data_IF_492996081220
#
_entry.id   IF_492996081220
#
_cell.length_a   1.000
_cell.length_b   1.000
_cell.length_c   1.000
_cell.angle_alpha   90.00
_cell.angle_beta   90.00
_cell.angle_gamma   90.00
#
_symmetry.space_group_name_H-M   'P 1'
#
loop_
_entity.id
_entity.type
_entity.pdbx_description
1 polymer ?
#
# COMPACT_ATOMS: atom_id res chain seq x y z
N UNK A 1 25.57 -51.75 37.71
CA UNK A 1 25.79 -50.76 35.95
C UNK A 1 24.70 -51.51 34.98
N UNK A 2 23.61 -51.54 35.16
CA UNK A 2 22.40 -52.14 34.49
C UNK A 2 21.46 -50.91 34.66
N UNK A 3 21.62 -50.28 35.94
CA UNK A 3 20.45 -49.36 36.23
C UNK A 3 20.71 -47.74 35.35
N UNK A 4 21.84 -47.55 35.62
CA UNK A 4 21.94 -46.03 34.73
C UNK A 4 21.98 -46.10 33.17
N UNK A 5 22.29 -47.66 32.89
CA UNK A 5 22.08 -47.42 30.89
C UNK A 5 20.48 -47.27 30.74
N UNK A 6 19.41 -47.90 31.92
CA UNK A 6 17.66 -47.70 31.33
C UNK A 6 17.31 -45.92 31.40
N UNK A 7 18.15 -45.50 32.66
CA UNK A 7 17.68 -43.97 32.71
C UNK A 7 18.09 -43.19 31.50
N UNK A 8 19.56 -43.40 30.98
CA UNK A 8 19.61 -42.25 29.38
C UNK A 8 18.47 -42.63 28.73
N UNK A 9 18.31 -44.29 28.17
CA UNK A 9 17.29 -44.22 27.18
C UNK A 9 16.14 -44.02 27.51
N UNK A 10 15.43 -43.66 28.82
CA UNK A 10 14.43 -43.00 29.06
C UNK A 10 14.11 -41.78 28.45
N UNK A 11 15.94 -40.66 28.76
CA UNK A 11 15.35 -39.32 28.79
C UNK A 11 16.04 -39.17 27.15
N UNK A 12 16.91 -40.10 26.59
CA UNK A 12 16.06 -39.71 25.00
C UNK A 12 15.39 -40.52 23.86
N UNK A 13 14.26 -41.34 24.44
CA UNK A 13 13.02 -41.34 23.84
C UNK A 13 11.54 -39.84 24.55
N UNK A 14 12.52 -39.21 25.54
CA UNK A 14 11.47 -38.24 25.93
C UNK A 14 12.32 -37.03 24.99
N UNK A 15 13.53 -37.14 24.52
CA UNK A 15 13.84 -35.84 24.02
C UNK A 15 13.02 -35.99 22.58
N UNK A 16 13.01 -37.36 21.73
CA UNK A 16 12.66 -37.66 20.43
C UNK A 16 11.12 -37.32 20.35
N UNK A 17 10.50 -37.17 21.65
CA UNK A 17 9.21 -36.87 21.35
C UNK A 17 8.45 -35.61 21.25
N UNK A 18 9.02 -34.74 21.57
CA UNK A 18 8.87 -33.24 21.30
C UNK A 18 9.73 -32.90 19.71
N UNK A 19 9.94 -33.19 19.54
CA UNK A 19 10.81 -32.80 18.07
C UNK A 19 9.75 -32.81 16.64
N UNK A 20 8.37 -33.16 16.56
CA UNK A 20 7.53 -33.38 15.46
C UNK A 20 6.15 -32.57 16.15
N UNK A 21 6.23 -31.22 16.52
CA UNK A 21 4.88 -30.89 16.58
C UNK A 21 4.41 -29.89 15.21
N UNK A 22 4.53 -30.92 13.74
CA UNK A 22 3.99 -30.18 12.74
C UNK A 22 2.38 -30.42 13.29
N UNK A 23 1.32 -29.53 14.07
CA UNK A 23 0.56 -29.32 13.89
C UNK A 23 0.01 -29.07 12.96
N UNK A 24 -0.97 -30.43 12.12
CA UNK A 24 -1.58 -29.98 10.97
C UNK A 24 -2.74 -28.94 11.21
N UNK A 25 -3.20 -27.86 11.10
CA UNK A 25 -4.14 -27.56 11.28
C UNK A 25 -5.23 -28.08 10.79
N UNK A 26 -6.28 -28.89 12.06
CA UNK A 26 -7.39 -29.81 11.90
C UNK A 26 -8.61 -28.42 11.28
N UNK A 27 -8.65 -28.45 10.43
CA UNK A 27 -9.86 -27.70 9.41
C UNK A 27 -10.97 -27.88 10.56
N UNK A 28 -11.70 -27.28 11.33
CA UNK A 28 -12.81 -27.07 12.09
C UNK A 28 -14.48 -27.63 11.38
N UNK A 29 -15.12 -28.68 11.81
CA UNK A 29 -16.58 -28.81 11.18
C UNK A 29 -17.48 -27.75 10.33
N UNK A 30 -16.78 -26.22 10.75
CA UNK A 30 -17.09 -25.32 10.01
C UNK A 30 -16.65 -24.08 9.10
N UNK A 31 -15.84 -24.72 8.45
CA UNK A 31 -14.73 -24.01 7.22
C UNK A 31 -15.84 -23.93 6.39
N UNK A 32 -16.66 -24.60 5.96
CA UNK A 32 -17.69 -24.32 4.73
C UNK A 32 -18.14 -23.63 5.27
N UNK A 33 -18.74 -22.85 6.53
CA UNK A 33 -19.25 -22.08 6.91
C UNK A 33 -18.58 -20.50 6.65
N UNK A 34 -17.57 -20.56 6.82
CA UNK A 34 -17.06 -19.27 7.08
C UNK A 34 -16.74 -18.53 4.86
N UNK A 35 -16.98 -19.46 4.19
CA UNK A 35 -16.90 -19.69 2.84
C UNK A 35 -18.48 -20.06 2.24
N UNK A 36 -19.47 -20.01 2.76
CA UNK A 36 -20.89 -20.27 2.07
C UNK A 36 -21.18 -20.59 0.81
N UNK A 37 -20.64 -21.05 -0.38
CA UNK A 37 -21.60 -21.52 -1.44
C UNK A 37 -22.58 -22.06 -1.15
N UNK A 38 -23.99 -21.09 -1.43
CA UNK A 38 -25.42 -21.75 -1.52
C UNK A 38 -25.46 -22.65 -2.59
N UNK A 39 -26.03 -24.37 -2.35
CA UNK A 39 -25.91 -24.59 -3.56
C UNK A 39 -26.88 -24.33 -4.88
N UNK A 40 -26.14 -23.52 -6.00
CA UNK A 40 -26.52 -22.78 -7.12
C UNK A 40 -25.88 -22.98 -8.16
N UNK A 41 -25.25 -21.62 -8.76
CA UNK A 41 -24.98 -21.34 -9.83
C UNK A 41 -23.21 -21.34 -9.63
N UNK A 42 -22.87 -21.65 -8.01
CA UNK A 42 -21.73 -21.74 -8.02
C UNK A 42 -21.20 -20.32 -7.37
N UNK A 43 -21.74 -19.44 -7.19
CA UNK A 43 -21.62 -17.84 -7.25
C UNK A 43 -21.62 -17.57 -5.90
N UNK A 44 -20.71 -17.12 -5.20
CA UNK A 44 -20.46 -16.68 -3.82
C UNK A 44 -21.64 -15.71 -3.48
N UNK A 45 -22.32 -15.56 -2.47
CA UNK A 45 -23.15 -14.89 -1.90
C UNK A 45 -23.08 -13.16 -1.81
N UNK A 46 -23.53 -12.08 -2.21
CA UNK A 46 -23.12 -10.99 -1.65
C UNK A 46 -23.36 -10.68 0.22
N UNK A 47 -23.99 -11.45 0.63
CA UNK A 47 -24.82 -11.56 2.28
C UNK A 47 -23.31 -11.69 3.03
N UNK A 48 -22.27 -12.66 1.93
CA UNK A 48 -21.10 -13.07 3.27
C UNK A 48 -20.09 -11.95 3.27
N UNK A 49 -20.40 -11.07 2.83
CA UNK A 49 -19.39 -9.78 2.93
C UNK A 49 -18.92 -9.08 4.50
N UNK A 50 -19.98 -9.46 4.82
CA UNK A 50 -20.37 -8.91 6.51
C UNK A 50 -20.31 -10.16 7.46
N UNK A 51 -19.63 -11.00 7.08
CA UNK A 51 -19.37 -12.36 8.03
C UNK A 51 -17.64 -12.66 7.86
N UNK A 52 -17.22 -13.17 8.86
CA UNK A 52 -15.84 -13.72 8.88
C UNK A 52 -14.82 -13.05 9.90
N UNK A 53 -13.92 -13.86 9.82
CA UNK A 53 -12.56 -12.64 10.63
C UNK A 53 -12.00 -11.61 9.57
N UNK A 54 -12.46 -10.91 9.88
CA UNK A 54 -11.92 -9.18 9.06
C UNK A 54 -10.19 -9.29 9.17
N UNK A 55 -9.76 -9.22 7.53
CA UNK A 55 -8.69 -8.83 7.35
C UNK A 55 -8.39 -7.50 6.25
N UNK A 56 -7.46 -6.52 6.29
CA UNK A 56 -7.62 -6.06 4.55
C UNK A 56 -7.67 -6.68 3.69
N UNK A 57 -9.00 -6.28 2.94
CA UNK A 57 -9.89 -7.14 1.62
C UNK A 57 -9.53 -8.55 1.25
N UNK A 58 -9.61 -8.57 2.79
CA UNK A 58 -10.33 -10.70 3.10
C UNK A 58 -8.86 -11.23 2.65
N UNK A 59 -7.38 -10.51 2.87
CA UNK A 59 -6.65 -11.43 2.29
C UNK A 59 -6.21 -12.42 3.36
N UNK A 60 -5.36 -13.62 3.10
CA UNK A 60 -5.19 -14.28 4.30
C UNK A 60 -4.48 -13.92 5.65
N UNK A 61 -4.84 -14.40 6.40
CA UNK A 61 -4.24 -13.92 7.43
C UNK A 61 -2.66 -14.80 7.85
N UNK A 62 -1.54 -14.51 8.40
CA UNK A 62 -0.68 -15.07 9.12
C UNK A 62 0.06 -13.74 10.12
N UNK A 63 0.56 -14.48 11.12
CA UNK A 63 1.05 -13.64 11.74
C UNK A 63 2.57 -13.37 11.81
N UNK A 64 3.16 -12.64 11.11
CA UNK A 64 4.06 -12.70 10.03
C UNK A 64 5.48 -12.20 11.00
N UNK A 65 4.77 -11.33 12.06
CA UNK A 65 6.29 -11.34 13.43
C UNK A 65 6.28 -12.34 14.27
N UNK A 66 5.42 -13.11 14.42
CA UNK A 66 5.76 -14.22 15.78
C UNK A 66 6.62 -15.80 15.10
N UNK A 67 6.14 -15.87 13.64
CA UNK A 67 7.00 -16.49 12.30
C UNK A 67 7.33 -16.32 11.23
N UNK A 68 8.31 -17.13 10.59
CA UNK A 68 8.85 -16.81 9.12
C UNK A 68 8.23 -17.99 8.72
N UNK A 69 7.37 -18.65 9.03
CA UNK A 69 6.91 -20.33 7.99
C UNK A 69 6.59 -19.62 6.91
N UNK A 70 6.21 -18.55 6.66
CA UNK A 70 5.12 -18.12 5.50
C UNK A 70 5.88 -16.96 5.05
N UNK A 71 6.30 -17.31 3.38
CA UNK A 71 6.83 -16.10 2.87
C UNK A 71 5.73 -15.56 2.15
N UNK A 72 5.98 -14.21 1.46
CA UNK A 72 4.90 -13.34 0.90
C UNK A 72 5.45 -12.08 -0.14
N UNK A 73 5.17 -11.84 -1.01
CA UNK A 73 5.32 -10.92 -2.24
C UNK A 73 4.94 -9.29 -1.53
N UNK A 74 3.66 -9.31 -0.79
CA UNK A 74 3.25 -8.24 -0.20
C UNK A 74 2.64 -8.33 1.20
N UNK A 75 3.24 -7.63 2.31
CA UNK A 75 2.31 -7.80 3.13
C UNK A 75 1.82 -6.17 3.68
N UNK A 76 0.66 -6.50 4.13
CA UNK A 76 -0.22 -5.60 5.04
C UNK A 76 0.05 -5.75 6.04
N UNK A 77 0.44 -4.77 7.29
CA UNK A 77 0.95 -4.44 8.20
C UNK A 77 0.21 -3.31 9.25
N UNK A 78 -0.81 -3.25 10.36
CA UNK A 78 -1.22 -2.54 10.42
C UNK A 78 -0.68 -1.34 12.15
N UNK A 79 -0.74 -0.83 11.79
CA UNK A 79 0.32 0.47 12.97
C UNK A 79 -0.36 0.88 13.82
N UNK A 80 -0.61 0.54 15.44
CA UNK A 80 -1.64 0.88 15.95
C UNK A 80 -0.99 2.09 17.13
N UNK A 81 -1.27 3.06 16.42
CA UNK A 81 -1.21 3.92 17.91
C UNK A 81 -0.83 5.81 16.60
N UNK A 82 -1.16 6.87 17.38
CA UNK A 82 -0.32 8.34 17.59
C UNK A 82 1.05 7.93 18.27
N UNK A 83 1.99 8.17 17.55
CA UNK A 83 3.71 8.21 17.76
C UNK A 83 3.48 10.08 18.30
N UNK A 84 2.67 10.84 18.26
CA UNK A 84 3.12 11.92 17.96
C UNK A 84 2.44 12.27 19.87
N UNK A 85 1.28 10.99 20.87
CA UNK A 85 0.40 11.28 21.66
C UNK A 85 0.33 10.52 22.75
N UNK A 86 1.73 10.20 23.02
CA UNK A 86 2.19 9.77 24.27
C UNK A 86 1.42 10.04 25.62
N UNK A 87 0.41 11.71 25.21
CA UNK A 87 0.62 12.66 26.67
C UNK A 87 -0.88 12.72 27.65
N UNK A 88 -1.66 12.14 26.40
CA UNK A 88 -3.25 12.90 27.10
C UNK A 88 -4.10 11.66 27.28
N UNK A 89 -4.09 10.32 26.88
CA UNK A 89 -5.46 9.37 27.39
C UNK A 89 -5.74 9.07 29.02
N UNK A 90 -4.94 10.24 29.62
CA UNK A 90 -5.46 10.12 31.13
C UNK A 90 -6.85 11.08 31.14
N UNK A 91 -7.11 11.87 30.43
CA UNK A 91 -8.26 12.60 30.88
C UNK A 91 -10.00 12.67 30.33
N UNK A 92 -10.26 11.48 29.57
CA UNK A 92 -11.53 10.97 29.03
C UNK A 92 -12.17 9.73 29.96
N UNK A 93 -12.03 9.87 30.68
CA UNK A 93 -12.78 9.40 31.77
C UNK A 93 -14.67 10.02 31.92
N UNK A 94 -15.32 9.36 31.42
CA UNK A 94 -16.99 10.09 31.51
C UNK A 94 -17.43 10.32 32.80
N UNK A 95 -16.71 10.71 33.85
CA UNK A 95 -17.52 11.41 35.28
C UNK A 95 -18.72 12.44 34.58
N UNK A 96 -20.09 12.19 34.94
CA UNK A 96 -21.09 12.61 34.12
C UNK A 96 -20.69 14.15 35.45
N UNK A 97 -21.69 15.28 34.63
CA UNK A 97 -22.57 16.18 35.33
C UNK A 97 -22.17 17.51 34.78
N UNK A 98 -22.87 18.61 34.55
CA UNK A 98 -23.62 19.20 34.02
C UNK A 98 -23.27 20.21 33.39
N UNK A 99 -23.63 21.21 32.26
CA UNK A 99 -23.65 22.07 32.24
C UNK A 99 -23.49 23.16 32.95
N UNK A 100 -22.61 24.47 32.62
CA UNK A 100 -22.49 25.47 33.12
C UNK A 100 -21.24 26.46 32.64
N UNK A 101 -21.38 27.64 32.01
CA UNK A 101 -20.59 27.96 31.48
C UNK A 101 -18.80 28.39 32.01
N UNK A 102 -18.04 28.39 30.89
CA UNK A 102 -16.77 29.01 30.73
C UNK A 102 -16.38 30.37 32.20
N UNK A 103 -15.25 30.49 32.00
CA UNK A 103 -14.15 31.26 31.30
C UNK A 103 -12.99 30.72 31.97
N UNK A 104 -12.14 30.94 30.65
CA UNK A 104 -11.05 30.93 30.55
C UNK A 104 -10.25 29.88 31.52
N UNK A 105 -8.96 29.10 30.64
CA UNK A 105 -7.56 28.69 31.23
C UNK A 105 -7.37 28.48 29.48
N UNK A 106 -6.30 29.46 29.40
CA UNK A 106 -5.16 29.04 28.14
C UNK A 106 -4.07 27.79 28.20
N UNK A 107 -4.39 26.84 28.38
CA UNK A 107 -3.71 25.57 28.42
C UNK A 107 -3.29 25.13 26.69
N UNK A 108 -2.34 25.45 26.46
CA UNK A 108 -1.42 24.70 25.20
C UNK A 108 -2.61 24.09 23.85
N UNK A 109 -3.29 24.52 22.91
CA UNK A 109 -3.71 23.64 21.98
C UNK A 109 -2.83 22.36 21.39
N UNK A 110 -3.64 21.56 21.65
CA UNK A 110 -2.95 19.96 20.64
C UNK A 110 -2.96 20.55 19.56
N UNK A 111 -1.74 20.49 17.97
CA UNK A 111 -1.75 20.80 16.62
C UNK A 111 -3.27 20.65 15.83
N UNK A 112 -3.87 19.65 16.27
CA UNK A 112 -5.09 19.38 16.06
C UNK A 112 -5.71 17.79 16.66
N UNK A 113 -6.45 17.43 16.04
CA UNK A 113 -7.55 16.23 16.75
C UNK A 113 -7.08 15.27 16.66
N UNK A 114 -7.24 13.91 17.33
CA UNK A 114 -6.26 12.78 17.46
C UNK A 114 -6.74 12.04 16.53
N UNK A 115 -5.78 11.28 15.58
CA UNK A 115 -5.78 10.13 15.06
C UNK A 115 -6.23 9.01 16.18
N UNK A 116 -7.07 8.18 15.79
CA UNK A 116 -7.72 7.09 16.75
C UNK A 116 -6.60 5.80 16.59
N UNK A 117 -5.96 5.44 17.38
CA UNK A 117 -5.27 4.00 17.61
C UNK A 117 -5.93 2.96 16.54
N UNK A 118 -7.46 2.84 16.27
CA UNK A 118 -8.04 1.98 15.72
C UNK A 118 -7.61 1.80 14.35
N UNK A 119 -7.05 3.08 13.69
CA UNK A 119 -6.62 3.07 12.63
C UNK A 119 -6.91 1.54 11.29
N UNK A 120 -5.81 0.76 11.89
CA UNK A 120 -5.81 -0.65 11.22
C UNK A 120 -6.87 -1.53 11.25
N UNK A 121 -7.75 -1.50 12.06
CA UNK A 121 -9.20 -2.27 12.39
C UNK A 121 -10.42 -2.08 11.76
N UNK A 122 -10.49 -0.28 11.67
CA UNK A 122 -11.81 -0.05 10.71
C UNK A 122 -10.91 0.24 8.98
N UNK A 123 -10.07 0.64 8.58
CA UNK A 123 -9.49 0.04 7.24
C UNK A 123 -9.86 -1.37 7.05
N UNK A 124 -9.18 -1.87 7.86
CA UNK A 124 -9.52 -3.86 7.61
C UNK A 124 -11.39 -4.00 7.17
N UNK A 125 -12.05 -3.16 8.12
CA UNK A 125 -13.55 -3.71 8.55
C UNK A 125 -14.50 -2.82 7.11
N UNK A 126 -13.63 -2.06 6.77
CA UNK A 126 -14.12 -1.08 5.32
C UNK A 126 -13.74 -1.30 4.18
N UNK A 127 -12.70 -2.30 4.23
CA UNK A 127 -12.08 -2.94 3.36
C UNK A 127 -12.91 -4.32 2.74
N UNK A 128 -14.10 -4.70 3.63
CA UNK A 128 -15.09 -6.07 3.52
C UNK A 128 -15.08 -6.11 1.99
N UNK A 129 -16.03 -4.87 1.71
CA UNK A 129 -16.48 -4.59 0.14
C UNK A 129 -15.23 -5.25 -1.02
N UNK A 130 -13.98 -5.01 -0.57
CA UNK A 130 -13.06 -5.48 -1.80
C UNK A 130 -12.62 -6.52 -1.68
N UNK A 131 -12.77 -7.93 -3.33
CA UNK A 131 -12.07 -9.17 -3.46
C UNK A 131 -13.89 -9.98 -3.67
N UNK A 132 -14.79 -9.73 -2.65
CA UNK A 132 -15.34 -10.44 -2.69
C UNK A 132 -16.35 -11.00 -3.72
N UNK A 133 -16.83 -10.08 -4.34
CA UNK A 133 -18.18 -10.12 -5.58
C UNK A 133 -17.06 -9.43 -7.19
N UNK A 134 -15.96 -9.09 -6.97
CA UNK A 134 -15.65 -7.49 -7.74
C UNK A 134 -14.46 -6.96 -7.52
N UNK A 135 -13.26 -7.87 -7.34
CA UNK A 135 -11.84 -7.43 -7.18
C UNK A 135 -11.28 -7.13 -8.41
N UNK A 136 -12.01 -7.04 -9.51
CA UNK A 136 -10.99 -6.37 -10.53
C UNK A 136 -10.74 -5.38 -10.74
N UNK A 137 -9.76 -4.74 -10.97
CA UNK A 137 -9.75 -3.00 -11.50
C UNK A 137 -9.80 -3.05 -12.98
N UNK A 138 -11.05 -2.40 -13.21
CA UNK A 138 -11.46 -1.97 -14.82
C UNK A 138 -10.60 -1.03 -15.41
N UNK A 139 -10.18 0.04 -14.53
CA UNK A 139 -9.35 0.98 -15.23
C UNK A 139 -7.59 0.40 -15.36
N UNK A 140 -7.61 -0.48 -14.34
CA UNK A 140 -6.09 -1.07 -14.33
C UNK A 140 -5.94 -2.44 -15.01
N UNK A 141 -6.65 -2.76 -15.54
CA UNK A 141 -6.84 -4.10 -16.08
C UNK A 141 -6.43 -5.26 -15.10
N UNK A 142 -6.40 -5.20 -13.88
CA UNK A 142 -5.85 -6.38 -13.07
C UNK A 142 -6.72 -6.62 -11.74
N UNK A 143 -6.63 -7.45 -11.27
CA UNK A 143 -7.49 -7.74 -10.11
C UNK A 143 -5.98 -8.19 -8.85
N UNK A 144 -5.75 -7.55 -7.90
CA UNK A 144 -4.77 -7.28 -7.01
C UNK A 144 -4.82 -9.06 -6.17
N UNK A 145 -6.02 -9.51 -6.06
CA UNK A 145 -6.17 -10.77 -5.04
C UNK A 145 -6.40 -11.60 -6.14
N UNK A 146 -6.26 -11.84 -7.14
CA UNK A 146 -6.29 -12.83 -8.31
C UNK A 146 -4.54 -12.59 -9.16
N UNK A 147 -3.22 -13.11 -8.02
CA UNK A 147 -2.59 -12.88 -8.69
C UNK A 147 -1.50 -13.84 -8.40
N UNK A 148 -0.39 -13.54 -9.41
CA UNK A 148 0.93 -14.67 -9.08
C UNK A 148 1.66 -14.23 -7.66
N UNK A 149 1.59 -13.58 -7.16
CA UNK A 149 2.05 -12.82 -6.01
C UNK A 149 1.21 -13.03 -5.05
N UNK A 150 2.15 -13.49 -3.66
CA UNK A 150 1.81 -13.88 -2.32
C UNK A 150 1.59 -12.55 -1.49
N UNK A 151 0.19 -12.21 -1.29
CA UNK A 151 -0.20 -10.86 -0.36
C UNK A 151 -1.06 -11.73 0.55
N UNK A 152 -0.28 -11.41 1.99
CA UNK A 152 -0.79 -11.35 3.15
C UNK A 152 -1.15 -9.95 4.03
N UNK A 153 -2.01 -10.59 4.73
CA UNK A 153 -2.24 -9.59 6.57
C UNK A 153 -1.40 -10.13 7.34
N UNK A 154 -0.64 -9.37 7.60
CA UNK A 154 0.29 -9.75 8.63
C UNK A 154 0.07 -9.27 9.99
N UNK A 155 -0.87 -8.67 9.74
CA UNK A 155 -1.77 -8.29 11.76
C UNK A 155 -0.90 -6.93 12.15
N UNK A 156 -0.40 -6.25 12.89
CA UNK A 156 0.11 -5.20 13.60
C UNK A 156 1.23 -5.16 14.32
N UNK A 157 2.10 -3.91 14.25
CA UNK A 157 2.99 -4.21 15.02
C UNK A 157 2.87 -3.36 16.13
N UNK A 158 3.45 -4.67 17.75
CA UNK A 158 3.05 -4.30 18.70
C UNK A 158 4.19 -2.76 18.93
N UNK A 159 3.54 -2.05 19.50
CA UNK A 159 4.09 -0.51 20.18
C UNK A 159 3.32 0.01 20.82
N UNK A 160 3.79 0.74 21.89
CA UNK A 160 4.25 1.51 23.03
C UNK A 160 3.19 3.00 22.98
N UNK A 161 1.81 2.70 23.73
CA UNK A 161 1.26 4.13 23.20
C UNK A 161 2.08 5.11 24.33
N UNK A 162 3.11 4.50 25.09
CA UNK A 162 3.29 5.56 26.56
C UNK A 162 4.62 6.47 26.29
N UNK A 163 5.77 5.89 25.16
CA UNK A 163 6.89 6.38 24.79
C UNK A 163 7.08 6.37 23.29
N UNK A 164 7.05 7.66 23.19
CA UNK A 164 7.11 7.69 21.69
C UNK A 164 8.14 7.55 20.83
N UNK A 165 9.67 7.57 21.67
CA UNK A 165 11.06 7.22 21.27
C UNK A 165 10.92 5.73 21.05
N UNK A 166 10.34 5.02 22.30
CA UNK A 166 10.47 3.68 22.05
C UNK A 166 9.40 2.99 21.06
N UNK A 167 8.42 3.85 20.56
CA UNK A 167 7.27 3.04 19.67
C UNK A 167 8.26 3.30 18.15
N UNK A 168 8.81 4.84 18.09
CA UNK A 168 9.53 4.62 16.75
C UNK A 168 10.68 3.81 16.71
N UNK A 169 11.05 3.10 17.68
CA UNK A 169 11.92 2.19 17.29
C UNK A 169 11.21 0.78 17.28
N UNK A 170 10.68 0.31 17.84
CA UNK A 170 9.48 -0.46 17.46
C UNK A 170 8.58 -0.86 16.60
N UNK A 171 8.70 0.19 15.51
CA UNK A 171 8.03 0.45 14.85
C UNK A 171 9.05 0.19 13.23
N UNK A 172 10.32 0.62 13.38
CA UNK A 172 11.41 0.64 12.71
C UNK A 172 12.29 -0.96 12.23
N UNK A 173 12.37 -1.15 13.72
CA UNK A 173 12.38 -2.83 14.12
C UNK A 173 11.14 -3.72 13.35
N UNK A 174 10.07 -3.46 13.88
CA UNK A 174 8.91 -4.74 13.51
C UNK A 174 9.16 -4.31 11.75
N UNK A 175 8.87 -3.65 11.15
CA UNK A 175 9.04 -3.01 9.56
C UNK A 175 10.14 -3.60 8.93
N UNK A 176 11.52 -3.57 9.65
CA UNK A 176 12.86 -4.05 9.37
C UNK A 176 12.64 -5.60 9.24
N UNK A 177 12.29 -6.50 10.26
CA UNK A 177 12.42 -8.16 9.98
C UNK A 177 11.01 -8.07 9.03
N UNK A 178 10.23 -7.64 8.76
CA UNK A 178 9.83 -7.83 7.27
C UNK A 178 9.73 -7.75 6.32
N UNK A 179 10.49 -6.18 6.30
CA UNK A 179 11.02 -6.10 4.98
C UNK A 179 12.40 -7.11 4.29
N UNK A 180 12.97 -7.25 5.40
CA UNK A 180 14.39 -8.18 5.09
C UNK A 180 14.12 -9.46 4.85
N UNK A 181 12.98 -9.97 4.99
CA UNK A 181 12.94 -11.13 4.46
C UNK A 181 13.13 -11.42 2.86
N UNK A 182 12.80 -12.96 2.55
CA UNK A 182 12.96 -13.24 1.24
C UNK A 182 11.50 -13.54 0.66
N UNK A 183 11.46 -12.83 -0.32
CA UNK A 183 9.69 -13.04 -0.60
C UNK A 183 9.64 -14.10 -1.40
N UNK A 184 8.14 -14.21 -1.50
CA UNK A 184 7.45 -15.43 -1.90
C UNK A 184 8.14 -15.76 -3.67
N UNK A 185 8.34 -15.29 -4.64
CA UNK A 185 8.19 -14.91 -5.94
C UNK A 185 9.82 -14.54 -6.50
N UNK A 186 10.44 -14.92 -7.20
CA UNK A 186 11.87 -14.13 -7.20
C UNK A 186 12.92 -13.99 -6.06
N UNK A 187 12.62 -15.12 -5.01
CA UNK A 187 13.37 -14.90 -3.71
C UNK A 187 15.09 -14.65 -3.68
N UNK A 188 15.46 -15.71 -4.73
CA UNK A 188 16.81 -15.73 -4.86
C UNK A 188 17.55 -14.55 -6.56
N UNK A 189 16.48 -13.90 -7.10
CA UNK A 189 17.26 -13.06 -8.18
C UNK A 189 17.36 -12.02 -8.22
N UNK A 190 17.83 -11.23 -8.69
CA UNK A 190 18.78 -9.82 -8.66
C UNK A 190 17.38 -9.05 -8.57
N UNK A 191 17.37 -8.14 -8.03
CA UNK A 191 16.62 -6.94 -8.01
C UNK A 191 16.86 -5.47 -7.22
N UNK A 192 16.18 -4.75 -6.91
CA UNK A 192 16.90 -2.95 -6.56
C UNK A 192 17.39 -2.95 -5.26
N UNK A 193 17.20 -3.46 -4.30
CA UNK A 193 17.81 -3.52 -3.07
C UNK A 193 19.37 -3.46 -2.90
N UNK A 194 20.17 -2.58 -1.96
CA UNK A 194 21.39 -2.41 -2.00
C UNK A 194 21.99 -4.04 -2.22
N UNK A 195 21.40 -5.31 -1.28
CA UNK A 195 22.24 -6.47 -1.74
C UNK A 195 22.16 -6.85 -3.61
N UNK A 196 21.38 -6.31 -4.21
CA UNK A 196 21.21 -6.46 -5.28
C UNK A 196 20.08 -7.89 -5.39
N UNK A 197 19.14 -7.80 -4.72
CA UNK A 197 18.07 -9.16 -4.33
C UNK A 197 16.64 -8.37 -4.63
N UNK A 198 16.05 -9.41 -4.72
CA UNK A 198 14.69 -9.22 -4.67
C UNK A 198 14.02 -8.95 -2.89
N UNK A 199 13.11 -7.95 -2.66
CA UNK A 199 12.62 -7.75 -1.77
C UNK A 199 11.12 -7.91 -1.83
N UNK A 200 10.51 -8.44 -0.60
CA UNK A 200 8.96 -8.11 -0.21
C UNK A 200 8.55 -7.08 -0.41
N UNK A 201 7.74 -6.01 -0.74
CA UNK A 201 6.81 -4.86 -0.42
C UNK A 201 5.98 -4.94 0.83
N UNK A 202 5.86 -3.86 1.69
CA UNK A 202 4.97 -3.70 2.62
C UNK A 202 4.47 -2.27 2.76
N UNK A 203 2.89 -2.67 2.71
CA UNK A 203 1.62 -1.95 2.97
C UNK A 203 1.51 -1.27 4.04
N UNK A 204 2.19 -0.40 4.87
CA UNK A 204 1.59 0.45 6.33
C UNK A 204 0.33 1.00 6.24
N UNK A 205 -0.64 0.38 7.07
CA UNK A 205 -1.86 1.08 7.52
C UNK A 205 -1.40 1.82 9.11
N UNK A 206 -1.70 2.34 8.85
CA UNK A 206 -0.80 3.74 9.87
C UNK A 206 -2.15 4.37 11.00
N UNK A 207 -1.28 5.27 12.19
CA UNK A 207 -1.67 6.01 12.81
C UNK A 207 -1.75 7.60 12.32
N UNK A 208 -0.94 8.62 13.17
CA UNK A 208 -0.52 9.90 12.38
C UNK A 208 0.98 10.23 11.39
N UNK A 209 0.98 11.04 10.92
CA UNK A 209 2.53 11.05 9.82
C UNK A 209 3.81 10.45 10.72
N UNK A 210 3.96 10.76 11.73
CA UNK A 210 5.48 10.77 12.07
C UNK A 210 5.91 8.93 12.06
N UNK A 211 4.56 7.96 11.45
CA UNK A 211 5.43 6.71 11.88
C UNK A 211 6.11 6.92 10.54
N UNK A 212 6.03 7.22 9.42
CA UNK A 212 7.10 7.59 8.01
C UNK A 212 8.25 7.49 8.31
N UNK A 213 8.93 8.04 9.47
CA UNK A 213 10.06 8.59 9.49
C UNK A 213 10.96 7.17 9.75
N UNK A 214 10.22 6.04 11.32
CA UNK A 214 11.17 4.87 11.39
C UNK A 214 10.63 3.99 9.65
N UNK A 215 9.98 3.96 9.46
CA UNK A 215 9.75 3.06 8.03
C UNK A 215 10.72 3.17 6.75
N UNK A 216 10.81 4.82 6.32
CA UNK A 216 11.92 5.39 6.10
C UNK A 216 13.32 4.63 6.20
N UNK A 217 13.55 4.93 7.77
CA UNK A 217 14.81 4.69 8.39
C UNK A 217 15.12 2.90 8.00
N UNK A 218 13.98 2.34 8.29
CA UNK A 218 13.98 0.43 7.70
C UNK A 218 14.07 0.49 6.20
N UNK A 219 13.27 1.26 5.44
CA UNK A 219 13.27 1.41 3.73
C UNK A 219 15.05 1.88 3.56
N UNK A 220 15.59 2.47 4.27
CA UNK A 220 17.30 3.12 3.83
C UNK A 220 17.93 1.71 4.22
N UNK A 221 17.84 1.04 5.34
CA UNK A 221 18.57 -0.36 5.08
C UNK A 221 18.59 -1.08 4.52
N UNK A 222 17.51 -1.05 3.64
CA UNK A 222 17.39 -1.94 2.64
C UNK A 222 18.11 -1.06 1.14
N UNK A 223 17.55 -0.53 0.88
CA UNK A 223 17.44 0.40 -0.44
C UNK A 223 18.44 1.85 -0.46
N UNK A 224 18.85 2.14 0.76
CA UNK A 224 19.82 3.49 0.27
C UNK A 224 18.71 4.45 0.50
N UNK A 225 18.83 6.15 0.53
CA UNK A 225 18.52 6.75 0.25
C UNK A 225 16.77 6.58 -0.64
N UNK A 226 15.89 7.31 -0.89
CA UNK A 226 14.79 6.97 -1.37
C UNK A 226 14.17 8.06 -2.20
N UNK A 227 13.36 7.19 -3.17
CA UNK A 227 12.78 8.51 -3.77
C UNK A 227 10.96 8.55 -3.04
N UNK A 228 10.93 9.84 -2.64
CA UNK A 228 9.76 9.84 -1.88
C UNK A 228 8.38 10.55 -3.06
N UNK A 229 6.70 9.63 -3.29
CA UNK A 229 5.88 10.89 -3.50
C UNK A 229 4.99 10.28 -1.81
N UNK A 230 4.70 11.78 -2.09
CA UNK A 230 3.82 12.43 -0.98
C UNK A 230 2.77 13.39 -0.85
N UNK A 231 1.64 12.24 -0.59
CA UNK A 231 0.21 13.15 -0.97
C UNK A 231 -0.22 13.39 0.18
N UNK A 232 -0.28 14.82 0.29
CA UNK A 232 -0.72 15.24 1.72
C UNK A 232 -1.66 16.67 1.37
N UNK A 233 -2.18 17.51 2.42
CA UNK A 233 -2.25 18.90 2.34
C UNK A 233 -1.30 19.56 3.02
N UNK A 234 -0.60 18.96 3.97
CA UNK A 234 1.26 19.56 4.39
C UNK A 234 1.92 19.46 3.91
N UNK A 235 2.74 20.11 4.19
CA UNK A 235 4.55 19.98 3.69
C UNK A 235 5.51 18.75 4.96
N UNK A 236 5.49 18.87 5.92
CA UNK A 236 5.91 17.66 6.96
C UNK A 236 7.20 18.40 7.25
N UNK A 237 7.60 19.05 6.34
CA UNK A 237 9.40 19.47 6.55
C UNK A 237 9.42 20.41 7.47
N UNK A 238 8.58 20.86 8.24
CA UNK A 238 8.41 21.58 9.16
C UNK A 238 10.23 21.66 10.38
N UNK A 239 10.65 22.83 10.04
CA UNK A 239 11.35 22.86 11.47
C UNK A 239 11.29 22.97 12.73
N UNK A 240 12.02 22.07 13.79
CA UNK A 240 11.25 21.36 15.14
C UNK A 240 10.79 22.72 15.82
N UNK A 241 11.59 23.44 15.35
CA UNK A 241 11.68 24.66 17.00
C UNK A 241 10.40 26.24 15.91
N UNK A 242 10.21 25.60 14.63
CA UNK A 242 8.99 26.45 14.00
C UNK A 242 7.76 25.90 14.57
N UNK A 243 7.03 24.16 14.24
CA UNK A 243 6.41 24.07 14.39
C UNK A 243 6.61 22.85 15.73
N UNK A 244 5.66 23.32 16.65
CA UNK A 244 5.70 23.17 18.50
C UNK A 244 6.75 23.49 19.43
N UNK A 245 7.61 23.94 18.85
CA UNK A 245 8.47 25.01 19.95
C UNK A 245 9.61 24.02 20.30
N UNK A 246 9.20 22.45 20.04
CA UNK A 246 10.02 21.26 19.94
C UNK A 246 11.26 21.29 21.80
N UNK A 247 10.26 21.19 22.58
CA UNK A 247 10.38 21.25 24.27
C UNK A 247 11.23 20.04 24.40
N UNK A 248 11.35 19.38 24.01
CA UNK A 248 12.18 18.25 24.11
C UNK A 248 12.65 17.36 23.02
N UNK A 249 13.91 16.91 22.70
CA UNK A 249 14.09 15.66 21.31
C UNK A 249 13.09 14.74 21.56
N UNK A 250 12.30 14.17 22.49
CA UNK A 250 11.59 13.64 21.54
C UNK A 250 10.07 14.34 21.15
N UNK A 251 9.74 15.44 21.86
CA UNK A 251 8.72 16.38 21.20
C UNK A 251 9.13 16.60 19.92
N UNK A 252 10.59 16.88 19.29
CA UNK A 252 11.13 17.67 18.17
C UNK A 252 10.57 16.60 16.90
N UNK A 253 9.93 15.26 17.31
CA UNK A 253 9.73 14.58 16.45
C UNK A 253 8.16 14.29 16.68
N UNK A 254 7.49 14.95 15.43
CA UNK A 254 6.32 14.68 14.98
C UNK A 254 5.44 14.85 13.69
N UNK A 255 4.14 14.71 13.45
CA UNK A 255 3.92 14.58 12.55
C UNK A 255 3.55 15.53 11.03
N UNK A 256 4.57 16.83 11.83
CA UNK A 256 4.45 17.98 11.00
C UNK A 256 6.17 18.19 10.64
N UNK A 257 7.03 17.48 11.40
CA UNK A 257 8.29 17.34 11.50
C UNK A 257 9.15 16.25 10.66
N UNK A 258 8.83 14.92 10.43
CA UNK A 258 9.40 13.81 10.36
C UNK A 258 10.07 13.94 8.74
N UNK A 259 9.71 14.66 7.71
CA UNK A 259 10.69 14.66 6.62
C UNK A 259 11.75 15.39 6.39
N UNK A 260 11.48 16.68 8.10
CA UNK A 260 12.63 17.45 8.60
C UNK A 260 13.59 16.55 8.83
N UNK A 261 13.29 16.05 9.57
CA UNK A 261 14.33 14.23 10.05
C UNK A 261 15.00 13.82 9.13
N UNK A 262 13.89 12.90 8.36
CA UNK A 262 14.21 12.21 7.22
C UNK A 262 14.97 12.77 6.13
N UNK A 263 15.00 13.87 5.86
CA UNK A 263 16.05 14.88 5.01
C UNK A 263 17.61 15.30 5.55
N UNK A 264 17.08 15.46 6.94
CA UNK A 264 18.68 15.65 7.80
C UNK A 264 19.18 14.47 8.39
N UNK A 265 18.86 13.37 8.34
CA UNK A 265 19.44 11.68 8.49
C UNK A 265 19.27 11.26 7.05
N UNK A 266 19.71 11.68 5.84
CA UNK A 266 20.01 11.28 4.01
C UNK A 266 18.86 10.07 3.77
N UNK A 267 17.91 10.05 4.84
CA UNK A 267 16.96 9.27 4.06
C UNK A 267 16.29 9.36 2.68
N UNK A 268 16.09 10.60 2.29
CA UNK A 268 15.90 10.87 0.79
C UNK A 268 16.56 10.71 -0.05
N UNK A 269 16.15 10.86 -1.75
CA UNK A 269 16.83 10.86 -2.58
C UNK A 269 16.76 12.08 -3.00
N UNK A 270 18.04 12.58 -3.20
CA UNK A 270 18.28 13.96 -3.74
C UNK A 270 17.84 14.56 -4.99
N UNK A 271 17.07 15.40 -5.07
CA UNK A 271 16.12 15.97 -6.47
C UNK A 271 15.44 15.09 -7.12
N UNK A 272 14.81 14.45 -6.27
CA UNK A 272 13.46 13.27 -7.19
C UNK A 272 12.04 13.39 -6.23
N UNK A 273 12.17 13.84 -5.14
CA UNK A 273 11.01 13.51 -3.77
C UNK A 273 10.02 14.53 -4.43
N UNK A 274 8.50 14.43 -4.02
CA UNK A 274 7.75 15.56 -4.37
C UNK A 274 6.29 15.07 -3.76
N UNK A 275 5.33 16.64 -3.13
CA UNK A 275 4.83 16.90 -2.43
C UNK A 275 3.18 16.57 -3.76
N UNK A 276 2.12 16.38 -3.55
CA UNK A 276 0.65 16.95 -4.09
C UNK A 276 -0.23 16.93 -3.57
N UNK A 277 -1.25 17.87 -3.11
CA UNK A 277 -2.34 18.45 -2.82
C UNK A 277 -2.00 19.18 -2.04
N UNK A 278 -0.51 20.09 -2.03
CA UNK A 278 -0.43 20.75 -0.91
C UNK A 278 -1.75 22.04 -0.69
N UNK A 279 -1.78 22.54 0.15
CA UNK A 279 -2.75 23.72 0.22
C UNK A 279 -2.51 24.37 1.73
N UNK A 280 -2.13 23.60 2.50
CA UNK A 280 -1.89 23.99 3.92
C UNK A 280 -1.79 25.91 4.33
N UNK A 281 -1.71 26.51 5.25
CA UNK A 281 -1.43 27.97 5.62
C UNK A 281 -0.73 27.92 6.07
N UNK A 282 0.73 28.25 5.26
CA UNK A 282 2.07 28.91 5.69
C UNK A 282 2.27 29.89 6.51
N UNK A 283 3.47 30.55 7.34
CA UNK A 283 3.68 31.32 8.13
C UNK A 283 4.57 32.17 7.10
N UNK A 284 5.01 31.67 6.23
CA UNK A 284 5.45 32.59 5.07
C UNK A 284 6.54 31.74 3.96
N UNK A 285 6.83 32.31 2.81
CA UNK A 285 7.63 31.94 1.71
C UNK A 285 8.73 31.18 2.21
N UNK A 286 9.55 31.38 3.61
CA UNK A 286 10.71 30.24 3.89
C UNK A 286 10.10 28.54 4.48
N UNK A 287 8.89 28.87 4.44
CA UNK A 287 8.05 27.51 4.28
C UNK A 287 8.75 26.52 3.06
N UNK A 288 8.55 27.31 2.01
CA UNK A 288 8.68 26.46 0.85
C UNK A 288 10.50 26.40 0.10
N UNK A 289 10.54 27.88 0.68
CA UNK A 289 12.52 27.62 0.72
C UNK A 289 13.17 26.17 1.52
N UNK A 290 12.23 26.55 2.85
CA UNK A 290 12.96 25.07 4.03
C UNK A 290 12.11 23.41 2.92
N UNK A 291 11.00 23.39 2.83
CA UNK A 291 10.76 22.72 1.86
C UNK A 291 11.85 22.19 0.59
N UNK A 292 11.97 22.56 -0.10
CA UNK A 292 12.80 22.65 -0.72
C UNK A 292 14.28 22.46 -0.43
N UNK A 293 14.61 22.88 0.05
CA UNK A 293 15.69 22.66 1.11
C UNK A 293 15.95 20.92 1.77
N UNK A 294 14.88 20.43 1.39
CA UNK A 294 14.15 18.74 2.75
C UNK A 294 14.57 18.02 1.19
N UNK A 295 14.45 18.87 -0.25
CA UNK A 295 14.60 17.91 -1.74
C UNK A 295 13.14 17.85 -2.00
N UNK A 296 12.35 18.60 -1.90
CA UNK A 296 10.73 18.10 -2.04
C UNK A 296 10.31 19.01 -3.34
N UNK A 297 9.65 18.19 -4.60
CA UNK A 297 8.84 19.82 -5.22
C UNK A 297 7.37 19.66 -4.92
N UNK A 298 7.08 20.56 -5.23
CA UNK A 298 5.13 20.98 -4.61
C UNK A 298 4.23 20.90 -5.99
N UNK A 299 3.56 20.18 -5.83
CA UNK A 299 2.28 19.82 -6.50
C UNK A 299 1.43 20.39 -5.83
N UNK A 300 0.55 21.81 -5.48
CA UNK A 300 -0.38 22.39 -5.20
C UNK A 300 -1.70 21.85 -5.69
N UNK A 301 -2.59 21.68 -4.34
CA UNK A 301 -4.10 21.24 -4.65
C UNK A 301 -4.68 21.85 -5.83
N UNK A 302 -4.99 23.20 -5.86
CA UNK A 302 -4.74 24.13 -6.86
C UNK A 302 -4.72 23.70 -8.36
N UNK A 303 -3.54 23.51 -8.30
CA UNK A 303 -2.89 23.06 -10.07
C UNK A 303 -3.89 22.38 -10.80
N UNK A 304 -4.60 21.38 -10.30
CA UNK A 304 -5.39 20.78 -10.89
C UNK A 304 -6.49 21.53 -11.74
N UNK A 305 -6.99 22.36 -11.17
CA UNK A 305 -7.51 23.44 -12.05
C UNK A 305 -6.79 23.82 -13.39
N UNK A 306 -5.93 23.91 -13.57
CA UNK A 306 -4.93 24.42 -14.88
C UNK A 306 -4.55 23.58 -15.28
N UNK A 307 -3.70 22.29 -14.93
CA UNK A 307 -3.05 21.22 -15.50
C UNK A 307 -3.87 19.73 -15.47
N UNK A 308 -4.85 20.12 -14.46
CA UNK A 308 -5.92 18.56 -14.84
C UNK A 308 -5.18 17.49 -13.60
N UNK A 309 -5.72 16.00 -14.01
CA UNK A 309 -5.35 14.84 -13.12
C UNK A 309 -4.26 14.45 -14.02
N UNK A 310 -4.00 14.37 -15.42
CA UNK A 310 -2.63 14.34 -16.26
C UNK A 310 -1.62 14.95 -16.27
N UNK A 311 -1.78 16.38 -16.32
CA UNK A 311 -0.74 17.41 -15.92
C UNK A 311 0.33 17.08 -14.49
N UNK A 312 -0.59 16.50 -13.21
CA UNK A 312 -0.23 16.26 -12.16
C UNK A 312 0.62 14.75 -12.26
N UNK A 313 0.06 14.00 -12.91
CA UNK A 313 0.60 12.03 -13.20
C UNK A 313 1.74 12.83 -13.69
N UNK A 314 1.75 13.80 -14.92
CA UNK A 314 3.24 13.98 -15.77
C UNK A 314 4.03 14.43 -14.92
N UNK A 315 3.62 15.60 -13.45
CA UNK A 315 4.81 16.37 -13.54
C UNK A 315 5.31 15.50 -12.11
N UNK A 316 4.87 14.55 -11.43
CA UNK A 316 4.73 13.67 -10.41
C UNK A 316 5.92 12.48 -11.51
N UNK A 317 5.48 11.95 -12.48
CA UNK A 317 6.51 10.76 -13.41
C UNK A 317 8.04 11.51 -14.10
N UNK A 318 7.82 12.81 -14.31
CA UNK A 318 8.62 13.45 -14.59
C UNK A 318 9.64 14.07 -13.15
N UNK A 319 9.61 14.22 -12.02
CA UNK A 319 10.43 14.22 -10.96
C UNK A 319 10.88 12.81 -10.46
N UNK A 320 9.96 12.01 -10.53
CA UNK A 320 10.48 10.78 -9.39
C UNK A 320 11.09 9.92 -10.70
N UNK A 321 10.99 10.41 -12.01
CA UNK A 321 11.67 8.68 -12.47
C UNK A 321 11.24 7.95 -12.98
N UNK A 322 11.30 6.52 -13.53
CA UNK A 322 11.08 5.33 -14.00
C UNK A 322 12.11 4.48 -13.02
N UNK A 323 13.22 4.51 -12.78
CA UNK A 323 14.59 3.58 -12.74
C UNK A 323 14.17 3.84 -10.99
N UNK A 324 13.96 4.59 -10.31
CA UNK A 324 14.26 5.06 -8.98
C UNK A 324 13.22 4.04 -7.87
N UNK A 325 14.05 3.32 -7.14
CA UNK A 325 13.31 2.88 -6.02
C UNK A 325 12.30 3.90 -5.20
N UNK A 326 10.58 3.54 -5.34
CA UNK A 326 10.02 4.87 -4.56
C UNK A 326 9.34 4.13 -3.74
N UNK A 327 9.50 5.38 -2.49
CA UNK A 327 7.92 5.02 -1.28
C UNK A 327 6.72 6.21 -1.53
N UNK A 328 5.92 5.11 -1.39
CA UNK A 328 4.55 6.05 -1.56
C UNK A 328 4.04 6.91 -0.13
N UNK A 329 3.77 7.61 0.24
CA UNK A 329 3.09 7.76 1.36
C UNK A 329 2.14 9.07 1.22
N UNK A 330 0.93 8.20 1.85
CA UNK A 330 -0.60 8.63 1.24
C UNK A 330 -1.40 9.43 2.96
N UNK A 331 -1.59 10.83 3.21
CA UNK A 331 -2.47 11.42 3.90
C UNK A 331 -3.47 11.45 3.28
N UNK A 332 -4.60 11.03 4.34
CA UNK A 332 -5.83 10.71 4.16
C UNK A 332 -6.49 12.55 3.84
N UNK A 333 -5.84 12.99 4.68
CA UNK A 333 -6.66 14.67 4.30
C UNK A 333 -5.87 15.18 3.03
N UNK A 334 -4.90 14.70 1.83
CA UNK A 334 -5.30 14.62 0.40
C UNK A 334 -6.41 15.40 0.49
N UNK A 335 -7.08 14.49 0.70
CA UNK A 335 -8.84 14.86 0.14
C UNK A 335 -9.30 15.70 0.83
N UNK A 336 -10.16 16.20 0.21
CA UNK A 336 -11.17 17.41 0.77
C UNK A 336 -12.02 16.48 1.77
N UNK A 337 -12.31 17.34 2.96
CA UNK A 337 -13.28 17.06 4.50
C UNK A 337 -14.36 17.13 3.71
N UNK A 338 -15.07 16.71 2.81
CA UNK A 338 -16.13 16.47 1.91
C UNK A 338 -16.20 15.24 2.02
N UNK A 339 -14.96 14.31 1.20
CA UNK A 339 -15.14 13.04 1.01
C UNK A 339 -14.08 12.68 2.09
N UNK A 340 -12.78 13.16 2.84
CA UNK A 340 -12.06 12.77 4.06
C UNK A 340 -12.33 13.95 5.76
N UNK A 341 -13.39 13.47 6.37
CA UNK A 341 -14.26 14.63 6.97
C UNK A 341 -13.35 13.76 8.70
N UNK A 342 -12.64 12.85 8.64
CA UNK A 342 -12.03 11.85 9.61
C UNK A 342 -10.46 12.14 9.78
N UNK A 343 -10.03 13.14 9.93
CA UNK A 343 -8.55 12.98 9.80
C UNK A 343 -8.07 14.27 11.35
N UNK A 344 -6.87 14.58 11.24
CA UNK A 344 -6.62 15.13 12.57
C UNK A 344 -6.35 16.86 12.41
N UNK A 345 -5.99 16.97 11.05
CA UNK A 345 -5.68 17.97 10.45
C UNK A 345 -6.79 18.63 9.48
N UNK A 346 -8.04 18.82 8.93
CA UNK A 346 -8.74 18.77 7.83
C UNK A 346 -8.41 19.78 6.83
N UNK A 347 -7.91 19.96 6.04
CA UNK A 347 -8.27 21.30 5.55
C UNK A 347 -8.80 21.11 4.22
N UNK A 348 -9.55 22.35 4.03
CA UNK A 348 -10.73 22.68 2.74
C UNK A 348 -10.12 23.05 1.52
N UNK A 349 -10.35 22.80 0.49
CA UNK A 349 -10.20 22.54 -1.36
C UNK A 349 -9.15 21.92 -1.77
N UNK A 350 -9.19 20.94 -0.93
CA UNK A 350 -8.58 19.16 -1.08
C UNK A 350 -9.13 18.86 -2.49
N UNK A 351 -8.73 17.59 -2.84
CA UNK A 351 -9.26 16.74 -4.05
C UNK A 351 -10.33 15.61 -3.74
N UNK A 352 -11.23 15.48 -4.51
CA UNK A 352 -11.79 14.47 -4.72
C UNK A 352 -11.36 13.12 -4.61
N UNK A 353 -11.82 12.04 -4.15
CA UNK A 353 -11.56 10.85 -4.29
C UNK A 353 -11.21 9.81 -5.17
N UNK A 354 -12.30 10.25 -6.68
CA UNK A 354 -11.91 10.40 -7.94
C UNK A 354 -10.95 10.93 -8.82
N UNK A 355 -10.16 12.13 -8.10
CA UNK A 355 -8.91 12.59 -8.30
C UNK A 355 -8.27 12.23 -7.83
N UNK A 356 -7.78 11.56 -6.75
CA UNK A 356 -6.35 11.06 -6.25
C UNK A 356 -6.67 9.39 -6.53
N UNK A 357 -7.40 8.81 -6.64
CA UNK A 357 -7.52 7.85 -7.99
C UNK A 357 -6.98 7.55 -8.83
N UNK A 358 -7.29 8.47 -9.74
CA UNK A 358 -7.06 9.14 -11.11
C UNK A 358 -5.27 8.94 -11.05
N UNK A 359 -5.29 10.21 -10.36
CA UNK A 359 -3.88 9.86 -10.29
C UNK A 359 -2.87 8.72 -9.86
N UNK A 360 -3.13 8.30 -8.84
CA UNK A 360 -2.67 6.94 -8.39
C UNK A 360 -2.50 6.19 -9.03
N UNK A 361 -3.72 5.66 -10.27
CA UNK A 361 -3.66 5.01 -11.03
C UNK A 361 -2.44 5.42 -12.49
N UNK A 362 -2.32 6.19 -12.33
CA UNK A 362 -1.27 7.13 -13.73
C UNK A 362 0.29 7.08 -13.34
N UNK A 363 0.08 6.21 -12.35
CA UNK A 363 1.25 6.25 -11.47
C UNK A 363 1.65 4.71 -11.56
N UNK A 364 0.71 3.73 -12.54
CA UNK A 364 1.24 2.60 -13.03
C UNK A 364 2.83 2.56 -14.01
N UNK A 365 3.64 0.99 -13.43
CA UNK A 365 4.89 1.44 -14.04
C UNK A 365 6.18 1.70 -13.11
N UNK A 366 5.26 2.19 -11.93
CA UNK A 366 6.63 2.84 -11.20
C UNK A 366 7.07 1.78 -10.04
N UNK A 367 8.39 1.74 -9.79
CA UNK A 367 9.25 1.19 -8.70
C UNK A 367 8.47 1.04 -7.48
N UNK A 368 7.42 0.56 -6.99
CA UNK A 368 6.92 0.91 -5.54
C UNK A 368 7.20 0.06 -4.54
N UNK A 369 8.44 0.29 -3.77
CA UNK A 369 9.03 -0.50 -2.99
C UNK A 369 8.28 -0.78 -1.36
N UNK A 370 7.45 0.21 -0.79
CA UNK A 370 6.62 0.18 -0.09
C UNK A 370 5.11 1.61 0.05
N UNK A 371 4.62 1.11 1.16
CA UNK A 371 3.32 2.43 1.35
C UNK A 371 2.78 2.67 2.64
N UNK A 372 2.51 3.68 2.79
CA UNK A 372 1.67 3.68 3.55
C UNK A 372 0.14 4.68 3.46
N UNK A 373 -0.67 4.34 4.44
CA UNK A 373 -2.25 5.46 4.71
C UNK A 373 -1.66 5.65 5.84
N UNK A 374 -2.24 6.71 6.01
CA UNK A 374 -2.03 7.69 7.61
C UNK A 374 -2.78 9.09 7.41
N UNK A 375 -3.33 9.01 8.89
CA UNK A 375 -4.14 10.23 9.50
C UNK A 375 -5.55 10.07 9.09
N UNK A 376 -5.97 8.74 9.04
CA UNK A 376 -7.28 8.26 9.56
C UNK A 376 -7.97 8.26 10.76
N UNK A 377 -8.84 9.51 11.25
CA UNK A 377 -9.25 9.66 12.29
C UNK A 377 -10.53 9.06 12.46
N UNK A 378 -10.62 7.74 12.74
CA UNK A 378 -12.27 6.64 12.94
C UNK A 378 -13.20 7.39 13.86
N UNK A 379 -12.81 7.72 14.92
CA UNK A 379 -13.47 8.85 15.89
C UNK A 379 -14.18 10.00 15.31
N UNK A 380 -13.85 10.69 14.07
CA UNK A 380 -14.12 12.07 13.42
C UNK A 380 -14.91 11.43 12.55
N UNK A 381 -14.67 9.99 11.72
CA UNK A 381 -15.57 9.82 11.22
C UNK A 381 -17.23 9.78 11.32
N UNK A 382 -17.67 9.69 10.08
CA UNK A 382 -19.70 9.72 10.20
C UNK A 382 -19.87 8.16 9.95
N UNK A 383 -21.41 7.86 11.11
CA UNK A 383 -21.58 6.80 10.41
C UNK A 383 -21.38 5.63 9.40
N UNK A 384 -21.34 6.62 8.49
CA UNK A 384 -21.38 6.49 6.74
C UNK A 384 -20.19 5.74 6.33
N UNK A 385 -18.54 5.79 7.37
CA UNK A 385 -17.66 5.57 7.08
C UNK A 385 -16.90 5.88 5.92
N UNK A 386 -17.11 7.33 5.79
CA UNK A 386 -16.87 7.99 4.69
C UNK A 386 -14.69 7.55 4.46
N UNK A 387 -14.12 8.46 5.10
CA UNK A 387 -12.66 8.82 5.12
C UNK A 387 -12.50 7.25 5.40
N UNK A 388 -12.82 6.19 5.63
CA UNK A 388 -12.49 4.77 5.81
C UNK A 388 -12.21 3.97 4.77
N UNK A 389 -13.51 4.54 4.16
CA UNK A 389 -14.15 3.79 2.46
C UNK A 389 -12.89 4.51 1.52
N UNK A 390 -12.70 5.56 1.88
CA UNK A 390 -12.02 6.24 0.32
C UNK A 390 -10.53 5.80 1.08
N UNK A 391 -10.14 6.03 1.91
CA UNK A 391 -8.67 5.03 2.11
C UNK A 391 -8.53 3.62 1.90
N UNK A 392 -9.56 2.76 2.37
CA UNK A 392 -9.63 1.41 1.54
C UNK A 392 -9.57 1.71 0.11
N UNK A 393 -10.64 2.17 -0.80
CA UNK A 393 -10.21 2.34 -1.94
C UNK A 393 -9.16 3.05 -2.64
N UNK A 394 -8.09 3.54 -1.86
CA UNK A 394 -6.73 4.42 -2.33
C UNK A 394 -5.91 3.34 -2.65
N UNK A 395 -5.96 2.66 -1.21
CA UNK A 395 -4.86 1.52 -0.51
C UNK A 395 -5.40 0.11 -2.15
N UNK A 396 -6.60 -0.17 -2.45
CA UNK A 396 -7.00 -0.69 -3.28
C UNK A 396 -6.60 -0.66 -4.98
N UNK A 397 -6.24 1.08 -5.54
CA UNK A 397 -5.14 1.00 -6.70
C UNK A 397 -3.70 1.39 -6.16
N UNK A 398 -3.33 1.03 -5.62
CA UNK A 398 -1.93 1.13 -4.63
C UNK A 398 -1.50 -0.36 -4.94
N UNK A 399 -2.48 -1.10 -3.81
CA UNK A 399 -2.54 -2.91 -4.21
C UNK A 399 -2.18 -3.08 -5.56
N UNK A 400 -3.03 -2.78 -6.63
CA UNK A 400 -3.69 -3.13 -8.12
C UNK A 400 -2.10 -2.50 -8.64
N UNK A 401 -1.45 -1.44 -8.40
CA UNK A 401 -0.42 -1.42 -9.57
C UNK A 401 0.90 -1.36 -9.09
N UNK A 402 1.11 -2.18 -7.52
CA UNK A 402 2.08 -3.44 -7.50
C UNK A 402 1.88 -4.43 -7.78
N UNK A 403 0.65 -5.25 -7.56
CA UNK A 403 0.67 -6.84 -8.49
C UNK A 403 0.71 -6.70 -9.72
N UNK A 404 0.26 -5.26 -10.55
CA UNK A 404 0.33 -5.34 -11.97
C UNK A 404 1.77 -5.31 -12.61
N UNK A 405 2.44 -4.21 -11.69
CA UNK A 405 4.08 -4.14 -12.02
C UNK A 405 4.83 -5.88 -11.82
N UNK A 406 4.28 -6.45 -10.69
CA UNK A 406 5.08 -7.57 -10.63
C UNK A 406 6.09 -7.81 -9.55
N UNK A 407 7.00 -8.83 -9.30
CA UNK A 407 8.37 -8.63 -8.13
C UNK A 407 8.94 -7.32 -8.87
N UNK A 408 9.66 -7.16 -7.64
CA UNK A 408 10.69 -5.72 -8.11
C UNK A 408 11.98 -6.11 -8.73
N UNK A 409 11.86 -7.77 -9.40
CA UNK A 409 13.21 -8.15 -10.02
C UNK A 409 14.21 -7.81 -11.30
N UNK A 410 15.09 -7.77 -11.44
CA UNK A 410 15.49 -6.74 -12.61
C UNK A 410 15.86 -7.81 -13.51
N UNK A 411 14.89 -7.84 -14.80
CA UNK A 411 15.13 -9.08 -15.43
C UNK A 411 16.36 -8.95 -16.78
N UNK A 412 17.08 -9.91 -16.24
CA UNK A 412 18.23 -10.20 -17.36
C UNK A 412 18.39 -10.50 -18.72
N UNK A 413 17.80 -9.43 -19.81
CA UNK A 413 17.42 -9.04 -21.00
C UNK A 413 16.74 -9.48 -21.17
N UNK A 414 15.81 -7.97 -21.92
CA UNK A 414 15.02 -8.08 -23.19
C UNK A 414 15.83 -6.93 -23.94
N UNK A 415 16.89 -7.92 -25.05
CA UNK A 415 17.07 -6.95 -26.48
C UNK A 415 16.06 -6.57 -26.60
N UNK A 416 15.98 -5.32 -27.67
CA UNK A 416 14.91 -4.81 -28.32
C UNK A 416 14.44 -5.65 -28.94
N UNK A 417 13.06 -6.10 -29.00
CA UNK A 417 11.73 -6.61 -29.68
C UNK A 417 10.73 -5.80 -28.98
N UNK A 418 10.71 -5.25 -30.44
CA UNK A 418 9.79 -3.72 -30.38
C UNK A 418 8.00 -4.03 -29.43
N UNK A 419 7.50 -2.45 -29.67
CA UNK A 419 6.12 -2.61 -29.07
C UNK A 419 5.02 -3.35 -28.45
N UNK A 420 4.49 -3.16 -27.64
CA UNK A 420 3.06 -4.12 -27.69
C UNK A 420 1.98 -3.87 -28.49
N UNK A 421 1.95 -4.51 -29.57
CA UNK A 421 0.71 -4.41 -30.49
C UNK A 421 -0.28 -4.76 -29.60
N UNK A 422 -1.00 -3.93 -29.66
CA UNK A 422 -2.81 -4.17 -28.94
C UNK A 422 -3.36 -5.10 -29.95
N UNK A 423 -3.65 -6.13 -29.10
CA UNK A 423 -4.59 -7.22 -29.67
C UNK A 423 -5.89 -7.31 -28.79
N UNK A 424 -6.65 -6.59 -28.60
CA UNK A 424 -7.83 -7.16 -27.42
C UNK A 424 -8.42 -8.00 -28.54
N UNK A 425 -8.87 -9.65 -27.63
CA UNK A 425 -10.31 -10.18 -27.67
C UNK A 425 -11.30 -10.11 -27.15
N UNK A 426 -12.24 -9.90 -28.77
CA UNK A 426 -13.66 -9.78 -28.34
C UNK A 426 -13.98 -11.54 -28.95
N UNK A 427 -14.77 -12.23 -27.52
CA UNK A 427 -15.58 -13.16 -27.72
C UNK A 427 -16.32 -13.32 -28.51
N UNK A 428 -16.77 -14.29 -29.48
CA UNK A 428 -18.15 -14.73 -29.84
C UNK A 428 -17.86 -15.79 -31.18
N UNK A 429 -18.26 -16.91 -29.88
CA UNK A 429 -18.81 -18.20 -31.26
C UNK A 429 -17.72 -18.79 -31.81
N UNK A 430 -16.98 -20.32 -31.36
CA UNK A 430 -16.37 -20.97 -32.08
C UNK A 430 -16.38 -20.88 -33.87
N UNK A 431 -15.26 -20.08 -34.03
CA UNK A 431 -14.38 -20.62 -35.45
C UNK A 431 -13.35 -19.38 -35.54
N UNK A 432 -12.19 -19.32 -35.38
CA UNK A 432 -10.97 -18.18 -35.58
C UNK A 432 -10.70 -18.24 -36.89
N UNK A 433 -11.16 -16.59 -37.64
CA UNK A 433 -10.24 -15.16 -38.73
C UNK A 433 -9.22 -14.65 -37.84
N UNK A 434 -8.16 -14.89 -38.26
CA UNK A 434 -6.82 -13.98 -38.04
C UNK A 434 -6.92 -13.04 -39.26
N UNK A 435 -6.83 -11.54 -38.55
CA UNK A 435 -6.91 -10.29 -39.19
C UNK A 435 -5.86 -9.67 -39.25
N UNK A 436 -5.14 -8.96 -40.35
CA UNK A 436 -3.86 -8.15 -40.33
C UNK A 436 -4.49 -6.66 -40.47
N UNK A 437 -4.15 -5.34 -40.09
CA UNK A 437 -3.97 -4.57 -41.29
C UNK A 437 -3.35 -4.35 -42.09
N UNK A 438 -3.79 -3.67 -43.29
CA UNK A 438 -3.18 -3.26 -44.56
C UNK A 438 -2.31 -1.96 -44.29
N UNK A 439 -0.71 -1.85 -44.48
CA UNK A 439 -0.24 -0.87 -44.00
C UNK A 439 -0.52 0.08 -46.02
N UNK A 440 -1.63 1.18 -45.72
CA UNK A 440 -1.83 2.00 -46.90
C UNK A 440 -1.95 3.43 -46.45
N UNK A 441 -0.89 4.08 -46.96
CA UNK A 441 -0.81 5.82 -46.61
C UNK A 441 -1.90 6.48 -47.79
N UNK A 442 -2.94 6.45 -47.22
CA UNK A 442 -4.27 7.35 -47.52
C UNK A 442 -5.05 7.23 -46.85
N UNK A 443 -5.68 8.55 -45.97
CA UNK A 443 -7.11 8.52 -45.15
C UNK A 443 -8.17 8.39 -45.72
N UNK A 444 -8.76 7.11 -45.83
CA UNK A 444 -10.01 6.79 -45.88
C UNK A 444 -10.26 5.39 -46.02
N UNK A 445 -11.07 4.86 -44.42
CA UNK A 445 -11.91 3.37 -44.47
C UNK A 445 -10.88 2.22 -43.96
N UNK A 446 -10.88 1.60 -42.83
CA UNK A 446 -10.29 0.52 -42.27
C UNK A 446 -10.47 -0.64 -42.84
N UNK A 447 -9.44 -1.70 -43.75
CA UNK A 447 -9.79 -2.48 -44.69
C UNK A 447 -8.85 -3.51 -43.66
N UNK A 448 -9.53 -4.50 -43.35
CA UNK A 448 -8.48 -5.75 -42.94
C UNK A 448 -8.53 -7.11 -43.65
N UNK A 449 -7.45 -7.67 -44.00
CA UNK A 449 -7.47 -8.67 -45.22
C UNK A 449 -7.14 -10.42 -43.94
N UNK A 450 -7.89 -11.36 -44.65
CA UNK A 450 -7.65 -12.33 -43.47
C UNK A 450 -6.16 -13.34 -43.92
N UNK A 451 -5.38 -13.29 -42.69
CA UNK A 451 -4.25 -13.32 -42.83
C UNK A 451 -4.65 -15.45 -42.24
N UNK A 452 -5.34 -15.84 -41.97
CA UNK A 452 -5.23 -17.73 -41.70
C UNK A 452 -7.01 -17.58 -41.28
N UNK A 453 -7.13 -19.17 -41.19
CA UNK A 453 -8.39 -19.38 -40.61
C UNK A 453 -7.98 -20.32 -39.47
N UNK A 454 -8.58 -20.99 -38.41
CA UNK A 454 -7.93 -21.43 -37.60
C UNK A 454 -9.12 -23.00 -37.83
N UNK A 455 -9.67 -23.82 -38.35
CA UNK A 455 -10.54 -24.72 -38.40
C UNK A 455 -10.34 -25.29 -36.90
N UNK A 456 -11.12 -25.47 -35.99
CA UNK A 456 -11.33 -26.48 -34.82
C UNK A 456 -11.46 -27.93 -35.20
N UNK A 457 -10.54 -29.21 -35.35
CA UNK A 457 -11.15 -30.65 -35.10
C UNK A 457 -11.31 -30.59 -33.60
N UNK A 458 -12.68 -31.41 -33.75
CA UNK A 458 -12.74 -31.59 -31.76
C UNK A 458 -12.07 -32.61 -31.33
N UNK A 459 -10.67 -32.40 -30.90
CA UNK A 459 -10.22 -33.43 -30.42
C UNK A 459 -8.93 -33.39 -29.84
N UNK A 460 -8.55 -32.53 -28.73
CA UNK A 460 -7.61 -32.30 -28.02
C UNK A 460 -6.08 -32.39 -28.38
N UNK A 461 -5.81 -31.74 -29.12
CA UNK A 461 -4.15 -31.45 -29.69
C UNK A 461 -4.30 -30.43 -30.88
N UNK A 462 -4.13 -29.32 -30.37
CA UNK A 462 -3.71 -27.85 -30.98
C UNK A 462 -2.55 -28.06 -32.08
N UNK A 463 -2.61 -28.60 -33.30
CA UNK A 463 -1.27 -28.07 -34.06
C UNK A 463 -1.33 -26.70 -34.70
N UNK A 464 -0.60 -26.54 -34.62
CA UNK A 464 -0.27 -24.80 -35.84
C UNK A 464 0.65 -24.89 -37.04
N UNK A 465 -0.31 -25.43 -37.99
CA UNK A 465 0.28 -25.29 -39.58
C UNK A 465 0.19 -24.00 -39.90
N UNK A 466 1.66 -23.37 -40.04
CA UNK A 466 2.32 -22.51 -41.12
C UNK A 466 2.41 -22.90 -42.24
N UNK A 467 1.60 -22.63 -43.06
CA UNK A 467 1.63 -22.75 -44.56
C UNK A 467 2.47 -21.51 -45.00
N UNK A 468 3.55 -21.95 -45.89
CA UNK A 468 4.19 -20.64 -46.52
C UNK A 468 3.53 -20.96 -48.20
N UNK A 469 2.38 -19.77 -48.15
CA UNK A 469 2.48 -19.69 -49.93
C UNK A 469 3.10 -18.85 -50.40
N UNK A 470 4.52 -19.50 -51.06
CA UNK A 470 5.37 -18.75 -52.10
C UNK A 470 4.57 -19.13 -53.60
N UNK A 471 4.36 -17.31 -53.83
CA UNK A 471 4.64 -17.05 -55.32
C UNK A 471 3.54 -17.04 -55.89
N UNK A 472 3.29 -15.72 -56.89
CA UNK A 472 3.15 -15.78 -58.53
C UNK A 472 1.47 -15.57 -58.93
N UNK A 473 1.52 -14.20 -59.01
CA UNK A 473 0.49 -13.91 -59.89
C UNK A 473 0.22 -12.16 -59.98
#
# INVERSE_FOLDING_TARGET
>A
MITSTLSLLALSAIASAHSDHRQKAIAGPHQSLWYNTIPGDGGTQADSVFSGISTFGRLPYFPCLSSEAEKYDIAFIGEFGSVTLATFEECSQPQALPSILAPHTDLVQDSARVASDKVPAVLISSSRKLGFSGGYNVPLEANPFVSELKVLDCGDIPVTSYDNAWAIQQIEEGHNSLLMRKPFTDADAEGLSRAGKTLPRIITLGGDHTITLPLLRSINKAYGPVTVIHFDSHLDTWKPKVFGGSPSQVAAINHGTYFYHAAMEGLLKNDTNIHAGIRTTLSGPSDYENDGYCGFEIVEAREIDTIGTEGIIKKIRDRVGTENPVYLSIDIDTLDPAFAPATGTPETGGWSTRELRTIIRGLDGLNFIGADIVEVAPAYDTNAELSTMAAADVLYEVLTIMVKKGPLSISKGHELLGEPSRRGVLSRGDDFELFSPKDGDDGSSERYEIIGRIVGMGDGSASVFYTALTGLG
#
